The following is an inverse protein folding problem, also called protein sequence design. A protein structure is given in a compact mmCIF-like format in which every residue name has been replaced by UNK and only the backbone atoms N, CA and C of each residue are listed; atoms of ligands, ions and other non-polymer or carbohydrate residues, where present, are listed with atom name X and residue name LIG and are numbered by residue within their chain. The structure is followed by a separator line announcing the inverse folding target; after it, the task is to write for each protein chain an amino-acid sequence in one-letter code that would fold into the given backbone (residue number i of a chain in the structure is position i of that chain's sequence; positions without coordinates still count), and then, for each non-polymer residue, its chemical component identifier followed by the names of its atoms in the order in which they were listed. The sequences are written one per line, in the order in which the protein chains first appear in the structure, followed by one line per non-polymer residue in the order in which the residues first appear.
data_IF_371614998557
#
_entry.id   IF_371614998557
#
_cell.length_a   1.000
_cell.length_b   1.000
_cell.length_c   1.000
_cell.angle_alpha   90.00
_cell.angle_beta   90.00
_cell.angle_gamma   90.00
#
_symmetry.space_group_name_H-M   'P 1'
#
loop_
_entity.id
_entity.type
_entity.pdbx_description
1 polymer ?
#
# COMPACT_ATOMS: atom_id res chain seq x y z
N UNK A 1 10.62 -7.04 20.02
CA UNK A 1 10.77 -6.70 18.57
C UNK A 1 10.58 -5.39 18.28
N UNK A 2 11.16 -4.84 17.31
CA UNK A 2 10.85 -3.87 16.07
C UNK A 2 9.40 -4.57 15.80
N UNK A 3 8.80 -3.26 15.41
CA UNK A 3 7.22 -3.44 14.49
C UNK A 3 7.95 -3.14 12.81
N UNK A 4 7.53 -3.24 11.84
CA UNK A 4 7.97 -3.38 10.69
C UNK A 4 6.77 -2.45 10.06
N UNK A 5 7.78 -1.81 9.03
CA UNK A 5 6.82 -1.00 7.49
C UNK A 5 7.37 -1.99 6.41
N UNK A 6 6.99 -3.03 5.78
CA UNK A 6 8.04 -3.74 4.93
C UNK A 6 6.93 -3.31 3.60
N UNK A 7 7.91 -2.87 2.68
CA UNK A 7 7.46 -2.44 1.35
C UNK A 7 7.82 -3.27 0.11
N UNK A 8 6.80 -2.91 -1.01
CA UNK A 8 6.64 -3.72 -1.99
C UNK A 8 6.03 -3.19 -3.02
N UNK A 9 6.72 -2.57 -4.16
CA UNK A 9 6.23 -2.26 -5.61
C UNK A 9 6.69 -2.66 -6.92
N UNK A 10 5.95 -2.03 -7.71
CA UNK A 10 6.93 -2.38 -9.36
C UNK A 10 6.80 -0.99 -10.11
N UNK A 11 8.13 -1.24 -11.00
CA UNK A 11 8.46 -0.56 -11.62
C UNK A 11 7.62 -0.05 -13.14
N UNK A 12 8.38 1.06 -13.45
CA UNK A 12 7.16 1.31 -14.95
C UNK A 12 7.45 0.50 -15.66
N UNK A 13 8.75 0.06 -16.30
CA UNK A 13 8.87 -0.90 -16.89
C UNK A 13 7.76 -2.45 -16.60
N UNK A 14 8.03 -2.69 -15.72
CA UNK A 14 7.50 -4.11 -14.84
C UNK A 14 5.72 -3.72 -15.00
N UNK A 15 5.21 -2.41 -14.92
CA UNK A 15 4.06 -2.08 -15.30
C UNK A 15 3.73 -2.27 -16.34
N UNK A 16 4.09 -1.66 -17.33
CA UNK A 16 3.93 -1.53 -18.94
C UNK A 16 4.36 -3.05 -19.37
N UNK A 17 4.59 -3.84 -19.07
CA UNK A 17 4.66 -5.26 -19.24
C UNK A 17 3.92 -6.05 -18.48
N UNK A 18 2.60 -5.54 -17.69
CA UNK A 18 1.67 -6.46 -17.00
C UNK A 18 2.12 -7.19 -16.17
N UNK A 19 3.42 -6.73 -15.63
CA UNK A 19 3.88 -7.52 -14.39
C UNK A 19 3.98 -7.16 -12.89
N UNK A 20 2.64 -6.17 -13.18
CA UNK A 20 2.65 -6.21 -11.62
C UNK A 20 2.53 -6.71 -10.18
N UNK A 21 1.60 -8.16 -10.46
CA UNK A 21 1.17 -8.82 -9.50
C UNK A 21 2.40 -9.30 -9.29
N UNK A 22 2.72 -9.92 -10.27
CA UNK A 22 4.18 -10.83 -10.40
C UNK A 22 5.07 -10.48 -9.54
N UNK A 23 5.28 -9.46 -9.63
CA UNK A 23 6.79 -8.50 -9.24
C UNK A 23 6.12 -8.21 -7.42
N UNK A 24 4.91 -8.08 -7.19
CA UNK A 24 4.77 -7.53 -5.73
C UNK A 24 4.46 -8.94 -4.95
N UNK A 25 4.18 -10.12 -5.61
CA UNK A 25 3.25 -11.55 -5.40
C UNK A 25 4.81 -11.70 -4.74
N UNK A 26 5.84 -12.09 -5.67
CA UNK A 26 7.51 -12.15 -5.20
C UNK A 26 8.18 -11.71 -4.40
N UNK A 27 8.07 -10.25 -4.00
CA UNK A 27 8.54 -9.24 -2.87
C UNK A 27 7.77 -9.95 -2.23
N UNK A 28 6.77 -10.03 -2.06
CA UNK A 28 5.74 -10.52 -0.44
C UNK A 28 6.04 -11.73 -0.07
N UNK A 29 5.80 -12.91 -1.47
CA UNK A 29 6.57 -14.39 -0.87
C UNK A 29 8.08 -14.48 -0.32
N UNK A 30 9.02 -13.07 -0.83
CA UNK A 30 10.26 -13.37 0.14
C UNK A 30 9.76 -13.10 1.35
N UNK A 31 9.50 -12.19 1.70
CA UNK A 31 8.90 -11.78 3.55
C UNK A 31 8.05 -12.85 4.09
N UNK A 32 6.86 -13.53 2.85
CA UNK A 32 6.32 -14.44 4.02
C UNK A 32 7.01 -15.52 3.94
N UNK A 33 8.00 -16.43 3.36
CA UNK A 33 8.83 -17.32 3.97
C UNK A 33 9.59 -17.55 5.37
N UNK A 34 10.03 -15.93 5.40
CA UNK A 34 10.67 -16.03 6.45
C UNK A 34 9.88 -15.66 8.22
N UNK A 35 8.87 -15.33 7.86
CA UNK A 35 8.22 -15.20 9.15
C UNK A 35 7.00 -15.68 9.16
N UNK A 36 6.60 -16.17 10.32
CA UNK A 36 5.46 -16.52 10.94
C UNK A 36 3.92 -15.84 11.67
N UNK A 37 4.84 -14.87 12.04
CA UNK A 37 3.62 -13.35 13.03
C UNK A 37 3.86 -12.72 12.07
N UNK A 38 2.23 -12.31 11.54
CA UNK A 38 2.03 -10.70 10.84
C UNK A 38 1.57 -9.73 12.33
N UNK A 39 1.29 -9.88 13.39
CA UNK A 39 0.77 -8.95 14.04
C UNK A 39 1.89 -7.54 14.55
N UNK A 40 2.95 -7.98 13.73
CA UNK A 40 4.07 -6.48 13.87
C UNK A 40 4.11 -6.40 12.73
N UNK A 41 3.53 -6.21 11.56
CA UNK A 41 4.01 -6.10 10.28
C UNK A 41 2.97 -5.03 9.62
N UNK A 42 3.44 -4.20 8.87
CA UNK A 42 2.37 -3.17 8.11
C UNK A 42 2.87 -3.66 6.47
N UNK A 43 2.13 -3.87 5.86
CA UNK A 43 2.34 -3.45 4.37
C UNK A 43 2.25 -2.26 3.07
N UNK A 44 3.48 -1.51 2.64
CA UNK A 44 3.46 -0.67 2.02
C UNK A 44 3.78 -0.74 0.91
N UNK A 45 2.31 -0.45 -0.11
CA UNK A 45 2.40 -0.90 -1.33
C UNK A 45 2.99 1.06 -2.27
N UNK A 46 4.11 0.63 -2.80
CA UNK A 46 4.70 1.86 -3.26
C UNK A 46 4.80 1.71 -5.33
N UNK A 47 3.96 2.10 -5.64
CA UNK A 47 3.33 2.76 -7.10
C UNK A 47 4.82 3.31 -8.00
N UNK A 48 6.63 2.41 -7.54
CA UNK A 48 7.30 3.36 -7.89
C UNK A 48 6.71 3.43 -9.45
N UNK A 49 6.02 3.17 -10.75
CA UNK A 49 6.02 2.99 -11.83
C UNK A 49 5.41 4.73 -11.76
N UNK A 50 4.80 5.26 -10.54
CA UNK A 50 4.50 6.63 -10.27
C UNK A 50 5.10 7.86 -9.82
N UNK A 51 6.25 7.41 -9.04
CA UNK A 51 7.33 7.91 -8.65
C UNK A 51 8.28 8.97 -9.29
N UNK A 52 7.85 10.34 -10.05
CA UNK A 52 9.23 10.58 -10.01
C UNK A 52 8.74 10.59 -12.04
N UNK A 53 8.65 9.83 -12.31
CA UNK A 53 7.85 9.36 -13.64
C UNK A 53 6.90 10.65 -14.36
N UNK A 54 6.40 11.35 -13.96
CA UNK A 54 5.37 12.08 -14.08
C UNK A 54 4.17 11.43 -14.68
N UNK A 55 4.01 10.38 -14.48
CA UNK A 55 2.56 9.46 -14.16
C UNK A 55 1.89 9.69 -12.67
N UNK A 56 0.49 9.35 -12.03
CA UNK A 56 0.42 9.60 -11.70
C UNK A 56 -0.80 8.55 -11.42
N UNK A 57 -1.05 7.85 -10.41
CA UNK A 57 -1.51 6.79 -9.79
C UNK A 57 -3.08 7.05 -9.69
N UNK A 58 -3.99 6.41 -10.01
CA UNK A 58 -5.35 6.93 -9.55
C UNK A 58 -5.74 6.09 -8.51
N UNK A 59 -6.61 6.50 -7.61
CA UNK A 59 -7.25 6.55 -6.19
C UNK A 59 -7.85 4.52 -6.66
N UNK A 60 -8.57 4.20 -7.82
CA UNK A 60 -8.67 2.97 -8.57
C UNK A 60 -7.83 1.94 -8.92
N UNK A 61 -6.40 2.68 -9.11
CA UNK A 61 -5.45 1.95 -9.09
C UNK A 61 -4.85 1.33 -8.48
N UNK A 62 -4.60 2.44 -7.16
CA UNK A 62 -3.86 1.72 -5.91
C UNK A 62 -5.27 0.47 -5.38
N UNK A 63 -6.70 1.18 -5.18
CA UNK A 63 -7.70 -0.16 -4.69
C UNK A 63 -7.22 -1.67 -5.65
N UNK A 64 -6.65 -1.23 -6.70
CA UNK A 64 -7.00 -2.55 -7.69
C UNK A 64 -5.35 -3.55 -6.88
N UNK A 65 -4.36 -2.77 -6.69
CA UNK A 65 -3.33 -3.59 -6.38
C UNK A 65 -3.49 -4.34 -4.77
N UNK A 66 -4.01 -3.02 -3.91
CA UNK A 66 -4.15 -3.47 -2.13
C UNK A 66 -5.20 -4.58 -2.38
N UNK A 67 -6.31 -4.47 -3.02
CA UNK A 67 -7.23 -5.77 -3.48
C UNK A 67 -6.59 -6.84 -3.84
N UNK A 68 -5.55 -6.76 -4.80
CA UNK A 68 -4.96 -8.14 -5.17
C UNK A 68 -4.08 -8.93 -4.26
N UNK A 69 -3.25 -7.96 -3.63
CA UNK A 69 -2.45 -8.20 -2.57
C UNK A 69 -3.42 -8.65 -0.82
N UNK A 70 -4.16 -8.25 -1.33
CA UNK A 70 -5.11 -8.38 0.34
C UNK A 70 -5.30 -10.21 -0.41
N UNK A 71 -5.76 -10.94 -1.70
CA UNK A 71 -5.95 -11.59 -1.77
C UNK A 71 -5.29 -12.86 -1.93
N UNK A 72 -3.60 -12.08 -2.18
CA UNK A 72 -2.55 -12.85 -2.08
C UNK A 72 -2.17 -13.49 -1.06
N UNK A 73 -2.71 -12.24 0.17
CA UNK A 73 -2.11 -12.86 1.65
C UNK A 73 -3.27 -13.73 2.30
N UNK A 74 -4.87 -13.67 1.73
CA UNK A 74 -5.42 -14.88 1.81
C UNK A 74 -5.46 -16.23 1.73
N UNK A 75 -4.77 -16.43 0.49
CA UNK A 75 -4.83 -17.62 -0.11
C UNK A 75 -3.18 -18.19 0.27
N UNK A 76 -2.36 -17.12 0.27
CA UNK A 76 -0.41 -17.35 0.85
C UNK A 76 -0.15 -17.52 2.20
N UNK A 77 -0.85 -17.00 2.47
CA UNK A 77 -0.52 -16.90 4.07
C UNK A 77 -2.31 -17.84 5.16
N UNK A 78 -3.04 -16.89 5.01
CA UNK A 78 -4.49 -17.54 5.41
C UNK A 78 -5.52 -16.17 4.96
N UNK A 79 -6.68 -16.45 5.80
CA UNK A 79 -7.63 -15.12 5.66
C UNK A 79 -7.37 -14.59 6.48
N UNK A 80 -7.02 -14.89 7.71
CA UNK A 80 -7.20 -14.05 9.07
C UNK A 80 -5.86 -13.29 9.35
N UNK A 81 -4.44 -13.45 8.90
CA UNK A 81 -3.66 -12.41 7.72
C UNK A 81 -4.08 -11.41 7.16
N UNK A 82 -4.70 -11.78 6.13
CA UNK A 82 -5.70 -10.91 4.95
C UNK A 82 -6.45 -9.48 5.65
N UNK A 83 -7.79 -10.51 6.79
CA UNK A 83 -8.28 -9.29 7.06
C UNK A 83 -7.53 -8.60 8.00
N UNK A 84 -6.41 -8.95 8.96
CA UNK A 84 -5.76 -8.03 9.97
C UNK A 84 -4.67 -7.26 9.49
N UNK A 85 -3.84 -7.29 8.44
CA UNK A 85 -2.31 -6.96 7.59
C UNK A 85 -2.87 -5.93 7.42
N UNK A 86 -2.48 -4.46 7.72
CA UNK A 86 -2.71 -3.14 7.35
C UNK A 86 -1.70 -3.19 5.84
N UNK A 87 -2.92 -2.70 4.61
CA UNK A 87 -1.79 -2.50 3.43
C UNK A 87 -2.17 -1.09 3.39
N UNK A 88 -1.26 -0.57 3.37
CA UNK A 88 -0.62 1.07 3.25
C UNK A 88 -0.33 1.99 1.64
N UNK A 89 -0.69 2.57 1.26
CA UNK A 89 -0.45 3.39 0.20
C UNK A 89 0.54 4.07 0.37
N UNK A 90 1.75 4.22 -0.39
CA UNK A 90 3.12 4.98 -0.11
C UNK A 90 3.36 5.33 -1.78
N UNK A 91 2.59 5.45 -2.33
CA UNK A 91 2.53 6.69 -3.81
C UNK A 91 2.60 7.87 -2.80
N UNK A 92 2.10 9.04 -4.07
CA UNK A 92 2.00 10.41 -3.64
C UNK A 92 0.64 10.51 -3.12
N UNK A 93 0.97 11.56 -1.83
CA UNK A 93 -0.48 11.55 -1.00
C UNK A 93 -0.07 13.03 -0.91
N UNK A 94 -1.32 13.95 -0.46
CA UNK A 94 -1.20 14.81 -0.35
C UNK A 94 -2.66 15.66 0.34
N UNK A 95 -3.06 16.10 0.94
CA UNK A 95 -3.95 16.65 2.01
C UNK A 95 -5.37 16.82 0.76
N UNK A 96 -5.53 17.25 -0.53
CA UNK A 96 -6.30 17.09 -0.79
C UNK A 96 -6.87 15.61 -1.70
N UNK A 97 -5.80 14.62 -2.15
CA UNK A 97 -6.14 13.32 -2.51
C UNK A 97 -6.09 12.37 -1.46
N UNK A 98 -5.80 12.65 -0.19
CA UNK A 98 -6.31 11.70 0.77
C UNK A 98 -7.49 10.83 1.42
N UNK A 99 -8.74 12.00 1.49
CA UNK A 99 -9.85 11.28 1.40
C UNK A 99 -10.73 10.74 0.64
N UNK A 100 -10.07 10.49 -0.54
CA UNK A 100 -10.40 9.71 -1.89
C UNK A 100 -9.66 8.71 -1.46
N UNK A 101 -8.29 8.29 -1.81
CA UNK A 101 -7.44 7.50 -1.14
C UNK A 101 -8.13 6.23 0.27
N UNK A 102 -8.36 6.97 0.88
CA UNK A 102 -8.68 6.66 2.01
C UNK A 102 -10.22 5.90 2.48
N UNK A 103 -10.88 6.73 1.27
CA UNK A 103 -12.09 6.12 1.21
C UNK A 103 -12.18 4.43 0.21
N UNK A 104 -11.01 3.83 -0.10
CA UNK A 104 -10.65 2.96 -1.07
C UNK A 104 -11.06 1.17 -0.03
N UNK A 105 -11.61 0.86 -0.41
CA UNK A 105 -11.96 -0.55 0.64
C UNK A 105 -10.70 -1.65 1.31
N UNK A 106 -9.81 -0.99 0.65
CA UNK A 106 -8.68 -1.89 0.78
C UNK A 106 -7.10 -1.14 0.92
N UNK A 107 -7.59 0.09 1.14
CA UNK A 107 -6.66 0.85 1.47
C UNK A 107 -6.24 1.56 3.01
N UNK A 108 -4.96 0.92 4.51
CA UNK A 108 -5.36 0.95 4.91
C UNK A 108 -4.79 2.08 6.08
N UNK A 109 -4.46 2.97 5.04
CA UNK A 109 -3.49 4.61 5.44
C UNK A 109 -2.20 4.87 4.38
N UNK A 110 -1.41 5.40 4.54
CA UNK A 110 -0.70 6.23 3.83
C UNK A 110 1.01 5.74 4.67
N UNK A 111 1.82 5.75 4.22
CA UNK A 111 3.69 5.76 3.80
C UNK A 111 3.42 7.21 3.31
N UNK A 112 3.90 8.37 3.71
CA UNK A 112 3.94 9.80 3.80
C UNK A 112 5.00 10.06 2.72
N UNK A 113 5.39 10.54 2.02
CA UNK A 113 6.73 10.97 1.42
C UNK A 113 6.89 12.57 1.83
N UNK A 114 7.13 13.39 0.65
CA UNK A 114 7.82 14.59 1.09
C UNK A 114 6.52 15.72 1.46
N UNK A 115 5.52 15.46 1.73
CA UNK A 115 3.72 16.26 2.63
C UNK A 115 4.30 15.62 3.77
N UNK A 116 5.40 14.37 4.71
CA UNK A 116 5.44 14.45 5.62
C UNK A 116 6.11 15.74 6.55
N UNK A 117 6.88 16.46 5.53
CA UNK A 117 7.69 17.21 6.00
C UNK A 117 7.11 18.45 6.37
N UNK A 118 6.04 18.80 6.14
CA UNK A 118 4.67 20.27 6.04
C UNK A 118 3.85 20.15 7.10
N UNK A 119 3.14 21.14 6.92
CA UNK A 119 2.02 21.01 8.31
C UNK A 119 0.42 20.17 7.06
N UNK A 120 0.78 20.10 5.66
CA UNK A 120 -0.25 19.22 5.02
C UNK A 120 -0.42 17.59 5.89
N UNK A 121 1.15 17.16 6.25
CA UNK A 121 0.82 16.17 7.05
C UNK A 121 -0.05 15.74 7.89
N UNK A 122 -0.90 16.94 8.42
CA UNK A 122 -2.13 16.79 9.55
C UNK A 122 -3.25 16.54 8.59
N UNK A 123 -3.06 17.18 7.57
CA UNK A 123 -4.65 16.53 6.68
C UNK A 123 -4.67 15.28 6.17
N UNK A 124 -3.71 15.06 5.93
CA UNK A 124 -3.19 13.44 5.40
C UNK A 124 -3.59 12.72 6.94
N UNK A 125 -3.72 13.12 7.94
CA UNK A 125 -3.50 12.37 9.24
C UNK A 125 -5.07 12.33 9.44
N UNK A 126 -5.75 13.21 9.05
CA UNK A 126 -7.20 13.58 9.47
C UNK A 126 -8.10 12.45 8.58
N UNK A 127 -7.51 12.29 7.18
CA UNK A 127 -8.39 11.25 6.49
C UNK A 127 -8.76 10.21 6.91
N UNK A 128 -7.88 9.60 8.21
CA UNK A 128 -8.46 8.50 8.98
C UNK A 128 -9.77 8.58 8.90
N UNK A 129 -10.04 9.44 9.38
CA UNK A 129 -12.12 9.53 9.40
C UNK A 129 -12.98 9.16 8.65
N UNK A 130 -12.74 9.00 7.20
CA UNK A 130 -12.91 8.49 6.27
C UNK A 130 -13.74 7.16 6.09
N UNK A 131 -13.05 6.80 7.02
CA UNK A 131 -13.28 4.88 6.89
C UNK A 131 -14.16 4.74 8.19
N UNK A 132 -14.20 5.85 9.60
CA UNK A 132 -14.85 5.91 10.27
C UNK A 132 -16.62 6.35 10.23
N UNK A 133 -16.36 6.70 9.07
CA UNK A 133 -17.66 7.67 8.60
C UNK A 133 -18.73 6.51 7.78
#
# INVERSE_FOLDING_TARGET
GLKVIACVGETLEQREAGSTMTVVAEQTKAIADKITDWTNVVIAYEPVWAIGTGKVATPAQAQEVHANLRDWLKTNVSPEVAETTRIIYGGSVTGASANELAAQPDVDGFLVGGASLKPEFIDIINAATVKSA
#
